data_IF_286020123743
#
_entry.id   IF_286020123743
#
_cell.length_a   1.000
_cell.length_b   1.000
_cell.length_c   1.000
_cell.angle_alpha   90.00
_cell.angle_beta   90.00
_cell.angle_gamma   90.00
#
_symmetry.space_group_name_H-M   'P 1'
#
loop_
_entity.id
_entity.type
_entity.pdbx_description
1 polymer ?
#
# COMPACT_ATOMS: atom_id res chain seq x y z
N UNK A 1 13.14 2.10 -2.91
CA UNK A 1 11.96 1.57 -3.46
C UNK A 1 10.91 1.18 -2.27
N UNK A 2 9.75 1.19 -2.44
CA UNK A 2 8.86 0.25 -1.31
C UNK A 2 7.72 -0.49 -2.29
N UNK A 3 7.47 -1.57 -1.43
CA UNK A 3 6.53 -2.50 -1.45
C UNK A 3 5.04 -2.53 -0.83
N UNK A 4 4.28 -2.66 -1.62
CA UNK A 4 2.67 -2.58 -1.09
C UNK A 4 2.62 -3.66 -0.52
N UNK A 5 1.99 -3.59 0.91
CA UNK A 5 1.84 -4.76 1.74
C UNK A 5 0.26 -4.86 1.64
N UNK A 6 0.05 -3.67 1.99
CA UNK A 6 -2.02 -3.72 1.87
C UNK A 6 -2.64 -2.90 0.55
N UNK A 7 -3.41 -3.63 -0.52
CA UNK A 7 -3.94 -3.07 -1.41
C UNK A 7 -4.53 -1.46 -0.87
N UNK A 8 -4.17 -0.82 -2.05
CA UNK A 8 -4.89 0.60 -2.00
C UNK A 8 -5.20 1.24 -3.40
N UNK A 9 -5.96 1.86 -3.42
CA UNK A 9 -5.77 2.97 -4.43
C UNK A 9 -4.90 3.76 -3.89
N UNK A 10 -4.27 4.64 -5.22
CA UNK A 10 -2.96 5.31 -5.02
C UNK A 10 -3.56 6.31 -6.65
N UNK A 11 -3.48 7.67 -6.73
CA UNK A 11 -3.78 8.78 -7.45
C UNK A 11 -2.05 9.41 -7.45
N UNK A 12 -1.57 9.79 -9.01
CA UNK A 12 -0.28 10.52 -9.17
C UNK A 12 -0.24 11.45 -9.43
N UNK A 13 -1.40 11.62 -10.16
CA UNK A 13 -1.87 12.72 -11.18
C UNK A 13 -3.10 13.64 -10.40
N UNK A 14 -3.58 13.06 -9.14
CA UNK A 14 -4.92 13.58 -8.77
C UNK A 14 -6.12 13.68 -9.24
N UNK A 15 -6.02 12.51 -10.76
CA UNK A 15 -7.36 12.57 -11.45
C UNK A 15 -7.59 11.05 -11.80
N UNK A 16 -6.43 9.87 -11.65
CA UNK A 16 -6.27 8.45 -12.34
C UNK A 16 -5.94 7.63 -11.24
N UNK A 17 -7.20 6.94 -10.32
CA UNK A 17 -6.47 5.92 -9.24
C UNK A 17 -6.17 4.51 -10.21
N UNK A 18 -4.86 4.31 -9.44
CA UNK A 18 -4.75 3.17 -9.64
C UNK A 18 -4.95 2.35 -8.63
N UNK A 19 -5.08 1.36 -8.59
CA UNK A 19 -5.44 -0.09 -7.62
C UNK A 19 -3.88 -0.74 -7.43
N UNK A 20 -3.47 -0.78 -6.17
CA UNK A 20 -2.01 -1.21 -6.27
C UNK A 20 -2.25 -2.51 -5.09
N UNK A 21 -1.57 -3.30 -5.69
CA UNK A 21 -1.85 -5.06 -5.34
C UNK A 21 -0.56 -5.14 -3.86
N UNK A 22 -0.76 -6.02 -3.53
CA UNK A 22 0.38 -6.55 -2.55
C UNK A 22 1.49 -7.15 -3.46
N UNK A 23 2.44 -6.83 -3.23
CA UNK A 23 3.67 -7.19 -3.70
C UNK A 23 4.27 -6.21 -4.90
N UNK A 24 3.39 -4.77 -5.02
CA UNK A 24 4.04 -4.42 -6.33
C UNK A 24 5.15 -3.50 -5.53
N UNK A 25 6.04 -3.04 -6.39
CA UNK A 25 7.47 -2.64 -6.39
C UNK A 25 7.31 -0.84 -6.64
N UNK A 26 7.26 0.06 -6.12
CA UNK A 26 7.10 1.45 -6.29
C UNK A 26 7.94 2.75 -5.67
N UNK A 27 7.83 3.71 -6.56
CA UNK A 27 8.32 4.70 -5.73
C UNK A 27 7.62 5.94 -5.49
N UNK A 28 6.97 5.63 -4.17
CA UNK A 28 6.11 6.74 -3.34
C UNK A 28 6.58 8.27 -3.18
N UNK A 29 8.00 8.36 -3.12
CA UNK A 29 8.56 9.69 -3.02
C UNK A 29 8.18 10.38 -1.20
N UNK A 30 7.92 11.65 -1.71
CA UNK A 30 7.31 12.19 -0.42
C UNK A 30 6.12 11.46 -0.07
N UNK A 31 5.43 10.59 -0.49
CA UNK A 31 4.26 10.12 -0.16
C UNK A 31 4.48 9.02 0.78
N UNK A 32 5.75 8.47 0.25
CA UNK A 32 6.34 6.84 1.27
C UNK A 32 6.23 7.38 2.84
N UNK A 33 6.31 8.29 3.49
CA UNK A 33 6.87 8.54 4.96
C UNK A 33 5.45 8.33 5.45
N UNK A 34 4.10 8.97 4.72
CA UNK A 34 2.63 8.85 5.34
C UNK A 34 2.33 7.28 5.35
N UNK A 35 2.66 6.73 4.12
CA UNK A 35 1.91 5.23 3.63
C UNK A 35 2.63 4.05 4.42
N UNK A 36 3.84 4.18 4.42
CA UNK A 36 4.93 3.43 5.50
C UNK A 36 4.69 3.69 6.91
N UNK A 37 4.01 4.84 7.49
CA UNK A 37 3.47 5.04 9.05
C UNK A 37 1.93 4.44 9.31
N UNK A 38 1.22 4.37 8.12
CA UNK A 38 -0.01 3.77 8.20
C UNK A 38 0.36 2.27 8.05
N UNK A 39 1.11 1.78 7.47
CA UNK A 39 1.04 0.01 7.14
C UNK A 39 0.61 -0.10 6.06
N UNK A 40 0.73 0.56 4.88
CA UNK A 40 0.20 0.54 3.55
C UNK A 40 1.37 -0.13 2.63
N UNK A 41 2.59 0.61 2.90
CA UNK A 41 3.75 0.08 2.02
C UNK A 41 4.98 -0.20 2.80
N UNK A 42 6.01 -0.60 2.44
CA UNK A 42 7.46 -0.89 3.17
C UNK A 42 8.58 -0.69 2.27
N UNK A 43 9.20 -0.02 3.52
CA UNK A 43 10.68 -0.11 2.56
C UNK A 43 11.19 -1.53 1.87
N UNK A 44 11.65 -1.75 1.01
CA UNK A 44 12.36 -2.42 0.17
C UNK A 44 13.68 -3.16 0.59
N UNK A 45 14.50 -2.32 1.72
CA UNK A 45 15.83 -2.39 1.88
C UNK A 45 15.68 -2.55 3.51
N UNK A 46 14.62 -3.10 4.08
CA UNK A 46 13.99 -3.22 5.39
C UNK A 46 14.25 -4.74 4.80
N UNK A 47 15.29 -5.42 5.06
CA UNK A 47 15.42 -6.76 5.68
C UNK A 47 14.28 -7.59 6.37
N UNK A 48 13.09 -8.13 6.08
CA UNK A 48 12.33 -9.36 6.92
C UNK A 48 11.22 -9.02 8.34
N UNK A 49 10.57 -9.87 7.86
CA UNK A 49 9.43 -10.07 8.70
C UNK A 49 8.06 -9.11 8.81
N UNK A 50 7.02 -9.54 8.25
CA UNK A 50 6.04 -10.71 8.27
C UNK A 50 4.68 -10.90 7.24
N UNK A 51 4.95 -12.28 7.05
CA UNK A 51 3.77 -13.19 6.30
C UNK A 51 2.20 -12.87 6.99
N UNK A 52 2.01 -12.50 8.53
CA UNK A 52 1.00 -13.04 8.91
C UNK A 52 -0.39 -11.52 9.28
N UNK A 53 -0.41 -10.62 8.52
CA UNK A 53 -1.35 -9.76 9.02
C UNK A 53 -2.71 -10.21 8.18
N UNK A 54 -4.09 -10.46 9.11
CA UNK A 54 -4.99 -10.69 8.07
C UNK A 54 -5.53 -9.75 7.52
N UNK A 55 -5.52 -9.29 6.25
CA UNK A 55 -6.31 -8.25 5.18
C UNK A 55 -7.82 -8.34 6.14
N UNK A 56 -8.03 -7.08 7.10
CA UNK A 56 -9.36 -6.63 7.25
C UNK A 56 -9.79 -6.26 5.98
N UNK A 57 -11.27 -6.80 5.72
CA UNK A 57 -11.67 -6.06 4.18
C UNK A 57 -13.09 -5.84 5.06
N UNK A 58 -12.91 -4.18 4.94
CA UNK A 58 -13.92 -3.31 5.89
C UNK A 58 -15.31 -3.57 4.93
N UNK A 59 -16.19 -3.96 5.29
CA UNK A 59 -17.59 -4.93 4.82
C UNK A 59 -18.26 -3.33 3.93
N UNK A 60 -19.14 -4.37 2.78
CA UNK A 60 -20.30 -4.12 2.15
C UNK A 60 -20.74 -2.51 2.66
N UNK A 61 -21.39 -2.36 1.34
CA UNK A 61 -22.72 -1.52 1.17
C UNK A 61 -23.65 -1.52 -0.05
N UNK A 62 -24.54 -2.70 0.65
CA UNK A 62 -25.52 -3.15 -0.42
C UNK A 62 -26.86 -2.20 -0.57
N UNK A 63 -27.27 -1.10 -1.67
CA UNK A 63 -28.42 -1.42 -1.41
C UNK A 63 -29.71 -1.62 -2.13
#
# INVERSE_FOLDING_TARGET
MHRVVRPFPCSWDGFTLVDLNVGDERDFGSMANGLVAEGFIEAVDAVGEDPDRPVVKPAKRTK
#
